data_IF_550715878344
#
_entry.id   IF_550715878344
#
_cell.length_a   1.000
_cell.length_b   1.000
_cell.length_c   1.000
_cell.angle_alpha   90.00
_cell.angle_beta   90.00
_cell.angle_gamma   90.00
#
_symmetry.space_group_name_H-M   'P 1'
#
loop_
_entity.id
_entity.type
_entity.pdbx_description
1 polymer ?
#
# COMPACT_ATOMS: atom_id res chain seq x y z
N UNK A 1 -24.52 70.24 -24.35
CA UNK A 1 -24.01 68.71 -24.36
C UNK A 1 -24.03 68.38 -22.97
N UNK A 2 -24.35 67.71 -22.12
CA UNK A 2 -24.16 66.95 -21.03
C UNK A 2 -23.71 65.56 -21.05
N UNK A 3 -22.12 64.97 -21.13
CA UNK A 3 -21.54 63.70 -21.18
C UNK A 3 -22.10 62.69 -20.17
N UNK A 4 -23.00 61.71 -19.78
CA UNK A 4 -23.30 61.41 -18.60
C UNK A 4 -22.10 60.10 -18.58
N UNK A 5 -20.98 60.11 -17.54
CA UNK A 5 -20.41 58.92 -17.27
C UNK A 5 -20.84 57.95 -16.20
N UNK A 6 -21.38 57.19 -17.65
CA UNK A 6 -22.16 55.11 -16.58
C UNK A 6 -20.43 54.84 -16.21
N UNK A 7 -20.82 54.89 -14.92
CA UNK A 7 -19.73 54.25 -14.28
C UNK A 7 -20.56 52.76 -14.01
N UNK A 8 -19.43 51.81 -15.22
CA UNK A 8 -19.36 50.18 -15.30
C UNK A 8 -18.82 50.01 -13.96
N UNK A 9 -20.23 49.59 -12.55
CA UNK A 9 -19.30 48.73 -11.47
C UNK A 9 -19.23 47.33 -12.05
N UNK A 10 -17.71 46.42 -12.06
CA UNK A 10 -17.53 45.28 -12.61
C UNK A 10 -18.08 44.70 -11.13
N UNK A 11 -18.84 43.43 -10.75
CA UNK A 11 -19.32 43.05 -9.65
C UNK A 11 -18.04 41.45 -9.82
N UNK A 12 -17.12 41.55 -9.37
CA UNK A 12 -16.10 40.49 -9.46
C UNK A 12 -16.79 39.21 -8.30
N UNK A 13 -17.95 37.93 -9.34
CA UNK A 13 -18.38 37.16 -8.76
C UNK A 13 -17.42 36.41 -8.45
N UNK A 14 -16.47 35.75 -6.93
CA UNK A 14 -15.54 35.07 -6.58
C UNK A 14 -16.64 33.81 -6.18
N UNK A 15 -16.39 33.23 -7.93
CA UNK A 15 -16.57 31.19 -7.78
C UNK A 15 -15.57 30.49 -7.16
N UNK A 16 -16.08 30.66 -5.50
CA UNK A 16 -15.37 29.36 -5.44
C UNK A 16 -15.14 27.97 -5.72
N UNK A 17 -14.72 27.53 -6.85
CA UNK A 17 -14.56 26.42 -7.48
C UNK A 17 -13.56 25.38 -6.42
N UNK A 18 -14.96 25.15 -5.69
CA UNK A 18 -14.25 23.92 -4.90
C UNK A 18 -14.10 22.40 -6.34
N UNK A 19 -12.54 22.74 -6.71
CA UNK A 19 -11.88 21.37 -7.01
C UNK A 19 -12.38 19.96 -6.15
N UNK A 20 -12.43 19.03 -7.14
CA UNK A 20 -12.59 17.70 -6.09
C UNK A 20 -11.63 17.70 -6.01
N UNK A 21 -10.61 17.51 -4.44
CA UNK A 21 -9.29 17.40 -4.20
C UNK A 21 -8.79 15.92 -4.48
N UNK A 22 -8.28 16.09 -5.12
CA UNK A 22 -7.65 14.40 -6.27
C UNK A 22 -6.71 14.02 -5.05
N UNK A 23 -6.41 14.29 -4.53
CA UNK A 23 -5.25 13.95 -3.26
C UNK A 23 -5.80 13.76 -2.14
N UNK A 24 -5.64 12.93 -1.45
CA UNK A 24 -5.95 12.51 0.66
C UNK A 24 -4.56 13.81 1.25
N UNK A 25 -5.00 14.60 1.85
CA UNK A 25 -4.00 15.21 2.70
C UNK A 25 -3.82 14.02 4.36
N UNK A 26 -4.49 13.53 4.71
CA UNK A 26 -4.13 12.65 5.53
C UNK A 26 -5.10 11.30 5.49
N UNK A 27 -5.14 10.35 6.27
CA UNK A 27 -5.63 8.86 5.88
C UNK A 27 -7.21 9.05 6.97
N UNK A 28 -8.01 8.20 5.96
CA UNK A 28 -9.43 8.59 6.18
C UNK A 28 -9.59 7.14 6.65
N UNK A 29 -10.94 6.70 7.43
CA UNK A 29 -11.32 5.89 7.23
C UNK A 29 -10.85 5.05 8.72
N UNK A 30 -10.93 3.88 9.17
CA UNK A 30 -10.24 2.93 10.29
C UNK A 30 -8.88 3.16 10.60
N UNK A 31 -8.23 3.58 9.44
CA UNK A 31 -7.14 3.48 9.60
C UNK A 31 -6.29 5.53 9.72
N UNK A 32 -7.56 6.24 10.23
CA UNK A 32 -7.53 7.62 10.34
C UNK A 32 -6.21 8.13 11.25
N UNK A 33 -5.80 7.26 12.24
CA UNK A 33 -5.02 7.79 12.86
C UNK A 33 -3.70 7.69 12.37
N UNK A 34 -3.03 6.98 11.52
CA UNK A 34 -1.77 6.82 11.01
C UNK A 34 -1.33 8.22 10.64
N UNK A 35 0.00 8.46 11.12
CA UNK A 35 0.83 9.37 11.01
C UNK A 35 1.99 9.15 10.49
N UNK A 36 2.21 7.88 10.41
CA UNK A 36 3.71 7.59 9.84
C UNK A 36 4.86 7.89 10.34
N UNK A 37 6.05 8.69 9.63
CA UNK A 37 7.39 9.05 9.85
C UNK A 37 6.76 10.45 10.37
N UNK A 38 5.39 10.88 10.09
CA UNK A 38 5.13 12.43 10.27
C UNK A 38 5.81 13.64 10.12
N UNK A 39 7.07 14.27 10.20
CA UNK A 39 7.77 15.36 9.60
C UNK A 39 9.00 15.03 9.78
N UNK A 40 9.74 14.21 9.71
CA UNK A 40 10.71 13.14 9.81
C UNK A 40 11.26 13.96 8.67
N UNK A 41 12.45 14.41 8.70
CA UNK A 41 13.18 14.10 7.21
C UNK A 41 13.36 13.12 6.17
N UNK A 42 12.86 13.76 4.76
CA UNK A 42 13.19 12.70 3.76
C UNK A 42 14.54 11.53 3.59
N UNK A 43 14.32 10.78 3.77
CA UNK A 43 15.52 10.05 3.19
C UNK A 43 15.40 8.86 2.44
N UNK A 44 16.05 9.09 0.78
CA UNK A 44 15.45 8.50 -0.32
C UNK A 44 16.81 7.15 -0.16
N UNK A 45 15.61 6.06 -0.84
CA UNK A 45 16.08 4.67 -0.95
C UNK A 45 15.86 4.58 -2.31
N UNK A 46 17.14 3.39 -3.05
CA UNK A 46 17.96 3.75 -4.85
C UNK A 46 17.70 2.01 -4.58
N UNK A 47 17.82 1.56 -3.46
CA UNK A 47 18.50 -0.06 -3.46
C UNK A 47 17.74 -1.23 -2.22
N UNK A 48 18.25 -2.56 -2.52
CA UNK A 48 17.40 -2.96 -1.91
C UNK A 48 17.61 -3.17 -0.40
N UNK A 49 18.43 -3.31 -0.23
CA UNK A 49 19.64 -2.94 1.11
C UNK A 49 19.67 -1.95 2.27
N UNK A 50 19.57 -0.81 1.27
CA UNK A 50 19.16 0.53 1.48
C UNK A 50 17.63 0.69 1.90
N UNK A 51 16.53 0.40 1.27
CA UNK A 51 15.25 0.52 2.01
C UNK A 51 15.11 -0.40 3.09
N UNK A 52 15.28 -1.92 3.33
CA UNK A 52 15.78 -2.54 4.04
C UNK A 52 15.68 -2.55 5.48
N UNK A 53 17.07 -1.54 5.08
CA UNK A 53 17.83 -0.98 6.42
C UNK A 53 16.86 0.69 7.05
N UNK A 54 16.48 1.18 5.62
CA UNK A 54 15.68 2.26 6.49
C UNK A 54 14.18 1.90 7.02
N UNK A 55 13.37 0.93 6.86
CA UNK A 55 12.17 -0.07 6.78
C UNK A 55 11.90 0.09 8.69
N UNK A 56 13.62 -1.40 8.45
CA UNK A 56 13.95 -2.07 9.97
C UNK A 56 14.61 -0.70 10.96
N UNK A 57 14.79 0.38 10.45
CA UNK A 57 15.22 1.47 11.59
C UNK A 57 14.62 1.69 12.60
N UNK A 58 15.32 2.10 13.68
CA UNK A 58 14.12 2.46 15.11
C UNK A 58 13.78 4.22 14.73
N UNK A 59 12.91 4.43 15.60
CA UNK A 59 12.46 6.02 15.43
C UNK A 59 11.64 6.66 13.64
N UNK A 60 11.40 7.30 13.77
CA UNK A 60 9.85 8.00 13.01
C UNK A 60 10.89 8.17 11.82
N UNK A 61 10.57 8.02 10.11
CA UNK A 61 11.54 7.92 9.02
C UNK A 61 10.09 8.44 8.05
N UNK A 62 10.65 9.41 7.07
CA UNK A 62 9.94 8.97 5.65
C UNK A 62 10.74 8.48 4.88
N UNK A 63 10.33 7.86 3.93
CA UNK A 63 11.39 6.95 3.24
C UNK A 63 10.35 7.48 1.78
N UNK A 64 11.38 7.69 0.77
CA UNK A 64 11.12 8.28 -0.40
C UNK A 64 11.64 7.01 -1.41
N UNK A 65 11.27 5.95 -1.77
CA UNK A 65 11.27 5.12 -2.79
C UNK A 65 11.64 5.49 -4.24
N UNK A 66 13.03 5.57 -5.01
CA UNK A 66 12.58 5.83 -6.18
C UNK A 66 13.17 4.54 -7.02
N UNK A 67 12.64 4.83 -8.38
CA UNK A 67 12.93 3.58 -9.50
C UNK A 67 12.43 2.93 -9.16
N UNK A 68 12.86 1.26 -9.53
CA UNK A 68 12.43 0.25 -9.36
C UNK A 68 13.90 -0.53 -8.37
N UNK A 69 13.03 -1.25 -7.53
CA UNK A 69 13.99 -1.91 -6.34
C UNK A 69 13.71 -3.74 -5.97
N UNK A 70 14.91 -4.50 -7.18
CA UNK A 70 14.34 -5.84 -7.08
C UNK A 70 14.41 -6.52 -5.67
N UNK A 71 13.34 -6.98 -5.07
CA UNK A 71 13.83 -8.19 -4.26
C UNK A 71 13.91 -9.39 -4.39
N UNK A 72 15.37 -9.52 -3.53
CA UNK A 72 15.56 -11.07 -4.05
C UNK A 72 15.54 -12.03 -3.59
N UNK A 73 15.47 -13.43 -4.39
CA UNK A 73 14.65 -14.32 -3.73
C UNK A 73 15.15 -14.42 -2.48
N UNK A 74 14.00 -14.93 -1.40
CA UNK A 74 13.81 -15.17 -0.02
C UNK A 74 14.22 -13.89 1.03
N UNK A 75 13.94 -12.41 -0.26
CA UNK A 75 14.65 -11.26 0.35
C UNK A 75 13.35 -10.90 0.86
N UNK A 76 12.15 -10.97 0.91
CA UNK A 76 11.18 -9.96 1.60
C UNK A 76 11.44 -9.72 2.29
N UNK A 77 10.86 -8.53 2.71
CA UNK A 77 11.18 -7.09 4.01
C UNK A 77 10.31 -7.82 4.94
N UNK A 78 10.65 -8.25 6.39
CA UNK A 78 9.97 -8.92 6.92
C UNK A 78 10.20 -8.52 8.29
N UNK A 79 9.44 -7.45 8.69
CA UNK A 79 10.07 -6.12 10.25
C UNK A 79 8.89 -6.39 10.93
N UNK A 80 9.38 -5.90 12.00
CA UNK A 80 8.16 -4.87 12.41
C UNK A 80 8.99 -3.40 12.30
N UNK A 81 7.74 -3.16 12.01
CA UNK A 81 7.52 -1.37 10.96
C UNK A 81 7.07 -0.65 11.60
N UNK A 82 7.40 0.67 12.21
CA UNK A 82 6.93 1.44 13.35
C UNK A 82 7.13 3.03 13.00
N UNK A 83 6.16 3.97 12.74
CA UNK A 83 6.53 5.44 13.05
C UNK A 83 6.84 5.42 11.35
N UNK A 84 6.94 4.43 10.29
CA UNK A 84 7.54 4.70 9.09
C UNK A 84 5.97 5.94 8.15
N UNK A 85 6.91 6.55 7.01
CA UNK A 85 6.23 7.19 6.16
C UNK A 85 7.21 6.25 4.54
N UNK A 86 6.06 5.69 3.54
CA UNK A 86 7.18 5.20 2.74
C UNK A 86 6.23 5.59 1.32
N UNK A 87 7.20 6.30 0.73
CA UNK A 87 6.48 7.01 -0.41
C UNK A 87 7.66 6.78 -1.63
N UNK A 88 6.58 6.17 -2.91
CA UNK A 88 7.23 5.82 -3.99
C UNK A 88 7.17 7.34 -4.69
N UNK A 89 8.83 7.54 -5.40
CA UNK A 89 8.75 9.20 -6.26
C UNK A 89 7.50 8.26 -7.61
N UNK A 90 7.52 9.05 -8.24
CA UNK A 90 6.78 8.76 -9.46
C UNK A 90 7.39 7.64 -10.22
N UNK A 91 6.57 6.59 -10.36
CA UNK A 91 7.15 5.68 -10.98
C UNK A 91 7.91 4.52 -9.90
N UNK A 92 8.06 4.13 -9.19
CA UNK A 92 9.05 3.78 -8.27
C UNK A 92 8.04 2.48 -7.94
N UNK A 93 8.96 1.39 -8.13
CA UNK A 93 8.59 0.07 -8.19
C UNK A 93 9.45 -1.02 -7.05
N UNK A 94 8.64 -1.79 -6.16
CA UNK A 94 9.19 -2.87 -5.92
C UNK A 94 8.67 -4.14 -6.72
N UNK A 95 10.19 -5.14 -6.68
CA UNK A 95 9.26 -6.40 -7.51
C UNK A 95 10.58 -7.66 -7.29
N UNK A 96 9.32 -8.35 -7.08
CA UNK A 96 9.74 -10.03 -6.79
C UNK A 96 9.65 -11.20 -8.49
N UNK A 97 10.52 -11.22 -8.66
CA UNK A 97 10.43 -12.25 -9.85
C UNK A 97 10.83 -14.06 -9.58
N UNK A 98 10.53 -14.20 -8.47
CA UNK A 98 10.85 -15.10 -7.88
C UNK A 98 9.80 -16.19 -7.39
N UNK A 99 9.21 -16.75 -8.34
CA UNK A 99 8.08 -17.90 -7.84
C UNK A 99 7.88 -19.05 -7.48
N UNK A 100 8.25 -18.98 -6.14
CA UNK A 100 8.70 -20.09 -4.90
C UNK A 100 7.80 -19.38 -3.82
N UNK A 101 7.41 -20.46 -3.28
CA UNK A 101 7.25 -20.76 -1.74
C UNK A 101 8.10 -19.54 -1.13
N UNK A 102 9.14 -19.99 -0.62
CA UNK A 102 9.97 -19.17 -0.28
C UNK A 102 10.88 -17.82 -0.54
N UNK A 103 11.03 -17.83 -1.91
CA UNK A 103 11.20 -16.90 -2.58
C UNK A 103 10.70 -15.61 -3.01
N UNK A 104 9.38 -15.66 -2.40
CA UNK A 104 8.31 -14.78 -3.17
C UNK A 104 8.18 -13.82 -1.71
N UNK A 105 7.38 -12.51 -2.47
CA UNK A 105 6.99 -11.81 -1.24
C UNK A 105 7.96 -10.56 -1.37
N UNK A 106 7.26 -9.46 -1.03
CA UNK A 106 8.37 -8.10 -1.01
C UNK A 106 8.15 -7.66 0.23
N UNK A 107 7.08 -7.03 1.18
CA UNK A 107 6.92 -6.79 2.31
C UNK A 107 5.88 -7.29 3.65
N UNK A 108 6.88 -7.43 4.25
CA UNK A 108 5.49 -8.19 5.08
C UNK A 108 5.88 -7.50 6.84
N UNK A 109 4.61 -6.62 7.05
CA UNK A 109 4.78 -6.00 8.37
C UNK A 109 4.28 -7.08 9.65
N UNK A 110 5.48 -7.13 10.28
CA UNK A 110 5.25 -8.50 11.21
C UNK A 110 4.40 -8.08 12.82
N UNK A 111 3.57 -8.77 13.54
CA UNK A 111 3.03 -8.54 14.77
C UNK A 111 3.73 -7.28 15.32
N UNK A 112 3.31 -6.66 15.58
CA UNK A 112 3.45 -5.19 16.62
C UNK A 112 4.39 -3.92 15.50
N UNK A 113 4.26 -4.25 14.62
CA UNK A 113 4.14 -2.99 13.71
C UNK A 113 2.52 -1.96 13.73
N UNK A 114 2.92 -0.98 13.67
CA UNK A 114 2.17 0.59 13.65
C UNK A 114 2.45 1.84 13.32
N UNK A 115 1.28 2.57 13.35
CA UNK A 115 1.79 3.71 12.80
C UNK A 115 2.66 3.88 11.23
N UNK A 116 1.71 3.08 10.39
CA UNK A 116 2.46 3.04 8.74
C UNK A 116 1.69 3.97 7.99
N UNK A 117 2.65 4.52 7.02
CA UNK A 117 2.11 5.13 5.78
C UNK A 117 2.68 4.60 4.66
N UNK A 118 1.82 4.13 3.75
CA UNK A 118 2.64 3.45 2.11
C UNK A 118 1.80 3.96 1.33
N UNK A 119 2.63 4.72 0.25
CA UNK A 119 2.33 5.34 -0.93
C UNK A 119 2.73 5.56 -2.19
N UNK A 120 1.77 5.75 -3.52
CA UNK A 120 2.67 5.96 -4.39
C UNK A 120 3.50 4.89 -4.55
N UNK A 121 3.60 3.24 -4.20
CA UNK A 121 4.79 2.25 -5.00
C UNK A 121 3.47 1.15 -5.96
N UNK A 122 4.34 0.94 -6.61
CA UNK A 122 4.13 -0.21 -7.38
C UNK A 122 4.20 -1.28 -6.66
N UNK A 123 3.47 -2.90 -6.06
CA UNK A 123 4.09 -3.92 -5.80
C UNK A 123 3.88 -4.56 -6.92
N UNK A 124 5.13 -5.49 -7.40
CA UNK A 124 5.12 -6.02 -8.92
C UNK A 124 5.54 -7.55 -8.51
N UNK A 125 4.41 -8.69 -8.34
CA UNK A 125 5.08 -10.15 -7.92
C UNK A 125 5.75 -11.16 -9.34
N UNK A 126 5.65 -12.49 -9.16
CA UNK A 126 6.42 -13.04 -10.41
C UNK A 126 4.81 -13.22 -11.08
N UNK A 127 3.45 -13.17 -10.54
CA UNK A 127 2.42 -14.14 -11.11
C UNK A 127 1.77 -14.81 -10.56
N UNK A 128 0.72 -15.70 -10.65
CA UNK A 128 -0.43 -16.14 -9.63
C UNK A 128 0.31 -17.77 -9.74
N UNK A 129 0.94 -18.24 -9.19
CA UNK A 129 0.86 -19.65 -8.68
C UNK A 129 0.93 -20.36 -7.56
N UNK A 130 -0.07 -21.51 -7.04
CA UNK A 130 -0.04 -21.65 -5.72
C UNK A 130 0.43 -22.34 -5.11
N UNK A 131 1.46 -22.10 -4.78
CA UNK A 131 2.51 -22.72 -3.94
C UNK A 131 2.53 -22.07 -2.44
N UNK A 132 1.54 -21.69 -1.95
CA UNK A 132 1.40 -21.37 -0.62
C UNK A 132 2.69 -19.93 -0.31
N UNK A 133 2.45 -19.24 -1.45
CA UNK A 133 3.60 -18.41 -1.56
C UNK A 133 3.60 -17.06 -0.32
N UNK A 134 4.66 -15.83 -0.68
CA UNK A 134 4.36 -15.07 0.52
C UNK A 134 3.39 -13.65 -0.86
N UNK A 135 2.83 -12.52 0.10
CA UNK A 135 2.05 -11.97 -0.89
C UNK A 135 3.07 -10.80 -1.20
N UNK A 136 2.54 -9.61 -1.86
CA UNK A 136 3.26 -8.23 -2.00
C UNK A 136 3.21 -7.76 -1.13
N UNK A 137 2.82 -7.98 -0.68
CA UNK A 137 1.82 -7.01 1.15
C UNK A 137 1.37 -8.03 2.15
N UNK A 138 2.13 -7.84 2.96
CA UNK A 138 1.18 -8.42 4.41
C UNK A 138 1.20 -7.67 5.16
N UNK A 139 0.14 -7.35 5.89
CA UNK A 139 -0.31 -6.85 7.07
C UNK A 139 -0.63 -7.81 8.13
N UNK A 140 0.48 -8.20 8.87
CA UNK A 140 0.05 -9.41 9.81
C UNK A 140 0.38 -9.18 11.33
N UNK A 141 -0.92 -8.89 11.91
CA UNK A 141 -0.82 -7.64 13.59
C UNK A 141 -0.66 -6.39 13.17
N UNK A 142 -0.57 -5.64 12.02
CA UNK A 142 -0.07 -4.22 11.90
C UNK A 142 -1.12 -3.11 12.42
N UNK A 143 -1.12 -2.09 13.19
CA UNK A 143 -2.10 -1.79 14.01
C UNK A 143 -2.36 -0.14 13.39
N UNK A 144 -3.18 0.86 13.03
CA UNK A 144 -2.84 2.47 12.37
C UNK A 144 -2.55 2.34 11.30
N UNK A 145 -3.04 1.36 10.16
CA UNK A 145 -1.99 1.44 9.12
C UNK A 145 -2.81 1.96 7.85
N UNK A 146 -1.78 2.95 6.80
CA UNK A 146 -2.74 3.73 5.46
C UNK A 146 -1.80 3.44 4.41
N UNK A 147 -2.62 2.15 3.19
CA UNK A 147 -2.26 2.23 2.19
C UNK A 147 -2.70 2.81 0.92
N UNK A 148 -2.48 3.96 0.14
CA UNK A 148 -2.80 4.67 -0.35
C UNK A 148 -2.23 5.04 -1.61
N UNK A 149 -2.83 5.07 -2.70
CA UNK A 149 -2.24 5.59 -4.15
C UNK A 149 -1.20 4.29 -4.73
N UNK A 150 -1.29 3.18 -3.91
CA UNK A 150 -0.31 1.68 -4.53
C UNK A 150 -1.11 1.08 -6.00
N UNK A 151 -0.15 0.90 -6.05
CA UNK A 151 -0.49 -0.51 -7.63
C UNK A 151 -0.34 -2.13 -7.68
N UNK A 152 -1.22 -2.56 -6.78
CA UNK A 152 -0.45 -4.07 -6.62
C UNK A 152 -0.83 -5.39 -8.07
N UNK A 153 0.38 -5.89 -8.31
CA UNK A 153 0.42 -6.67 -9.68
C UNK A 153 0.64 -7.97 -9.54
N UNK A 154 0.01 -9.16 -9.50
CA UNK A 154 0.29 -9.92 -9.64
C UNK A 154 1.28 -10.85 -8.94
N UNK A 155 0.50 -10.68 -7.56
CA UNK A 155 0.77 -11.98 -6.56
C UNK A 155 0.84 -13.11 -7.12
N UNK A 156 2.10 -13.60 -6.31
CA UNK A 156 2.11 -15.20 -6.73
C UNK A 156 0.90 -15.94 -6.06
N UNK A 157 0.56 -15.36 -4.23
CA UNK A 157 -0.52 -15.80 -3.70
C UNK A 157 -1.23 -14.41 -3.84
N UNK A 158 -1.54 -13.82 -2.32
CA UNK A 158 -1.90 -12.32 -2.39
C UNK A 158 -1.35 -11.56 -2.84
N UNK A 159 -2.20 -10.05 -3.63
CA UNK A 159 -1.63 -9.06 -3.71
C UNK A 159 -1.08 -8.22 -2.68
N UNK A 160 -2.73 -8.32 -1.43
CA UNK A 160 -2.26 -7.60 0.00
C UNK A 160 -3.26 -7.88 0.81
N UNK A 161 -2.94 -8.86 1.35
CA UNK A 161 -3.38 -9.29 3.12
C UNK A 161 -3.18 -8.99 4.31
N UNK A 162 -4.22 -8.86 4.72
CA UNK A 162 -4.44 -8.16 6.67
C UNK A 162 -4.70 -9.45 6.98
N UNK A 163 -3.97 -9.64 8.03
CA UNK A 163 -4.52 -11.23 9.26
C UNK A 163 -3.91 -10.54 10.66
N UNK A 164 -3.59 -11.73 10.67
CA UNK A 164 -2.87 -11.55 12.44
C UNK A 164 -3.83 -10.51 13.60
N UNK A 165 -3.41 -9.81 14.71
CA UNK A 165 -4.23 -8.82 15.09
C UNK A 165 -4.03 -7.40 14.26
N UNK A 166 -3.98 -7.49 13.16
CA UNK A 166 -4.29 -6.08 12.23
C UNK A 166 -5.18 -5.67 13.15
N UNK A 167 -5.10 -3.92 12.70
CA UNK A 167 -6.21 -3.20 13.61
C UNK A 167 -6.58 -1.98 12.30
N UNK A 168 -7.24 -1.01 12.92
CA UNK A 168 -6.98 0.17 12.01
C UNK A 168 -6.41 0.46 10.48
N UNK A 169 -7.07 -0.17 9.60
CA UNK A 169 -6.46 -0.54 8.36
C UNK A 169 -7.35 0.18 7.40
N UNK A 170 -6.70 1.24 6.68
CA UNK A 170 -7.49 1.68 5.37
C UNK A 170 -6.06 1.72 4.41
N UNK A 171 -7.08 1.12 3.26
CA UNK A 171 -6.76 0.77 1.70
C UNK A 171 -7.80 2.06 0.89
N UNK A 172 -7.06 2.81 0.64
CA UNK A 172 -7.22 3.68 -0.27
C UNK A 172 -7.34 4.28 -1.79
N UNK A 173 -7.38 4.23 -2.53
CA UNK A 173 -7.14 4.50 -4.24
C UNK A 173 -6.08 3.71 -4.72
N UNK A 174 -6.14 2.62 -4.18
CA UNK A 174 -5.12 1.55 -4.69
C UNK A 174 -5.94 0.96 -6.00
N UNK A 175 -4.73 0.27 -6.92
CA UNK A 175 -5.47 -0.92 -7.56
C UNK A 175 -4.79 -2.36 -7.42
N UNK A 176 -5.66 -3.49 -8.08
CA UNK A 176 -5.13 -4.71 -7.96
C UNK A 176 -5.23 -5.43 -9.39
N UNK A 177 -4.31 -5.87 -9.80
CA UNK A 177 -4.35 -6.74 -11.13
C UNK A 177 -3.82 -7.71 -11.27
N UNK A 178 -3.73 -8.69 -12.30
CA UNK A 178 -3.15 -9.73 -12.21
C UNK A 178 -2.98 -9.27 -14.34
N UNK A 179 -1.43 -9.21 -14.43
CA UNK A 179 -1.16 -8.62 -15.66
C UNK A 179 -0.44 -10.29 -16.92
N UNK A 180 0.19 -11.23 -15.75
CA UNK A 180 0.54 -12.20 -16.38
C UNK A 180 -0.16 -13.62 -16.17
N UNK A 181 -0.17 -14.43 -16.79
CA UNK A 181 -1.33 -16.06 -16.84
C UNK A 181 -0.98 -16.11 -15.19
N UNK A 182 -2.11 -16.84 -14.82
CA UNK A 182 -1.89 -18.20 -13.78
C UNK A 182 -0.76 -19.16 -13.97
N UNK A 183 -0.20 -20.09 -13.49
CA UNK A 183 0.35 -21.15 -13.39
C UNK A 183 -0.27 -22.51 -13.02
N UNK A 184 -0.74 -23.22 -13.68
CA UNK A 184 -1.32 -24.62 -13.20
C UNK A 184 -0.24 -25.80 -12.40
N UNK A 185 -0.63 -26.74 -11.48
CA UNK A 185 -0.05 -27.29 -11.02
C UNK A 185 0.64 -26.92 -9.61
N UNK A 186 0.19 -26.02 -8.87
CA UNK A 186 0.69 -25.50 -7.55
C UNK A 186 0.33 -26.48 -6.20
N UNK A 187 1.32 -26.27 -5.31
CA UNK A 187 1.08 -27.21 -4.24
C UNK A 187 -0.53 -26.75 -3.27
N UNK A 188 -0.90 -25.73 -3.79
CA UNK A 188 -2.23 -25.62 -2.82
C UNK A 188 -3.47 -25.64 -3.66
N UNK A 189 -3.45 -26.26 -4.96
CA UNK A 189 -4.15 -26.78 -5.78
C UNK A 189 -5.20 -25.89 -6.42
N UNK A 190 -5.20 -24.76 -6.55
CA UNK A 190 -5.81 -24.02 -7.43
C UNK A 190 -5.24 -23.73 -8.68
N UNK A 191 -4.90 -24.50 -10.11
CA UNK A 191 -4.54 -23.62 -11.54
C UNK A 191 -4.83 -21.90 -11.68
N UNK A 192 -5.17 -21.66 -10.82
CA UNK A 192 -5.57 -20.14 -10.89
C UNK A 192 -5.78 -19.43 -9.57
N UNK A 193 -4.56 -19.41 -8.93
CA UNK A 193 -4.56 -18.40 -7.83
C UNK A 193 -4.44 -17.10 -8.17
N UNK A 194 -5.40 -16.24 -8.33
CA UNK A 194 -5.79 -14.64 -8.51
C UNK A 194 -6.55 -14.10 -6.95
N UNK A 195 -6.36 -14.72 -5.94
CA UNK A 195 -7.03 -14.14 -5.25
C UNK A 195 -6.18 -13.20 -4.36
N UNK A 196 -6.70 -12.09 -4.79
CA UNK A 196 -6.21 -10.70 -4.71
C UNK A 196 -5.95 -10.31 -2.97
N UNK A 197 -6.93 -10.42 -2.41
CA UNK A 197 -6.90 -9.62 -1.05
C UNK A 197 -7.71 -10.74 -0.22
N UNK A 198 -6.84 -10.74 1.16
CA UNK A 198 -7.64 -11.84 2.27
C UNK A 198 -7.51 -10.46 3.76
N UNK A 199 -8.77 -10.75 4.39
CA UNK A 199 -8.78 -10.12 5.50
C UNK A 199 -9.66 -11.52 6.69
N UNK A 200 -7.94 -11.62 7.68
CA UNK A 200 -8.55 -12.36 8.23
C UNK A 200 -8.18 -14.13 8.15
N UNK A 201 -7.28 -14.25 8.41
CA UNK A 201 -6.01 -15.87 7.49
C UNK A 201 -6.85 -17.21 8.05
N UNK A 202 -7.46 -16.99 9.54
CA UNK A 202 -8.16 -18.06 9.84
C UNK A 202 -9.56 -17.86 10.99
N UNK A 203 -10.58 -18.68 11.73
CA UNK A 203 -11.38 -18.60 12.19
C UNK A 203 -11.26 -17.99 13.21
N UNK A 204 -10.15 -18.13 13.91
CA UNK A 204 -9.67 -17.71 15.66
C UNK A 204 -8.88 -16.37 15.26
N UNK A 205 -8.62 -16.09 13.82
CA UNK A 205 -7.64 -14.73 13.67
C UNK A 205 -8.39 -13.89 13.70
N UNK A 206 -8.48 -13.01 14.68
CA UNK A 206 -9.05 -11.23 14.74
C UNK A 206 -8.26 -10.55 15.91
N UNK A 207 -8.27 -9.61 15.68
CA UNK A 207 -7.95 -8.00 16.69
C UNK A 207 -8.74 -8.72 18.19
N UNK A 208 -8.21 -7.46 19.11
CA UNK A 208 -8.37 -7.94 20.55
C UNK A 208 -10.09 -8.03 21.01
N UNK A 209 -10.81 -7.09 20.03
CA UNK A 209 -12.38 -7.21 20.05
C UNK A 209 -12.89 -7.77 19.24
N UNK A 210 -12.29 -8.91 19.01
CA UNK A 210 -13.24 -9.83 18.06
C UNK A 210 -13.28 -9.49 16.82
N UNK A 211 -13.08 -8.24 15.63
CA UNK A 211 -13.36 -7.47 14.82
C UNK A 211 -12.08 -6.75 13.06
N UNK A 212 -11.97 -7.12 12.53
CA UNK A 212 -10.95 -6.36 11.91
C UNK A 212 -11.64 -4.95 11.40
N UNK A 213 -11.09 -4.05 11.78
CA UNK A 213 -11.35 -2.34 11.85
C UNK A 213 -10.58 -1.98 10.48
N UNK A 214 -11.20 -2.81 9.00
CA UNK A 214 -10.90 -2.34 7.83
C UNK A 214 -11.65 -1.40 6.79
N UNK A 215 -10.95 -0.61 6.25
CA UNK A 215 -11.58 0.30 5.04
C UNK A 215 -10.97 0.05 3.87
N UNK A 216 -11.95 -0.22 2.85
CA UNK A 216 -11.25 -0.44 1.46
C UNK A 216 -12.39 0.89 0.86
N UNK A 217 -11.44 2.11 0.14
CA UNK A 217 -12.41 3.15 -0.25
C UNK A 217 -11.45 3.27 -1.54
N UNK A 218 -12.53 4.01 -3.09
CA UNK A 218 -11.78 4.24 -3.92
C UNK A 218 -10.87 3.37 -4.40
N UNK A 219 -10.77 2.31 -4.23
CA UNK A 219 -9.95 1.05 -4.49
C UNK A 219 -10.78 0.42 -6.13
N UNK A 220 -9.69 -0.20 -6.71
CA UNK A 220 -10.26 -0.29 -8.10
C UNK A 220 -9.68 -2.11 -8.58
N UNK A 221 -9.92 -3.11 -8.27
CA UNK A 221 -9.71 -4.26 -8.96
C UNK A 221 -10.48 -4.38 -10.67
N UNK A 222 -8.97 -4.45 -10.91
CA UNK A 222 -9.22 -4.53 -12.44
C UNK A 222 -9.72 -6.03 -12.72
N UNK A 223 -9.28 -6.18 -13.99
CA UNK A 223 -9.27 -7.47 -14.44
C UNK A 223 -7.99 -8.48 -13.92
N UNK A 224 -8.15 -9.44 -14.00
CA UNK A 224 -6.95 -10.38 -13.41
C UNK A 224 -6.94 -11.75 -14.53
#
# INVERSE_FOLDING_TARGET
MRKSLLSCALLFFLSSVDAQNYYMAAPEGFGENATGGGTAAPQLATTYNDLKAKISASGAAVILVSGTITIPAGGSISAVVIDKTIVGLPGARLVNNTQTQSGSGILYLKQGSSNVIIRNLVFEGPGAFDVDGRDNLTADGCTDLWVDHCEFQDGIDGNFDIKGKSDNVSVTWCKFTYLKPPLAGGSGGANDHRYSNLVGSGSSDAPVDGHYSVTFQNCYWADG
#
